data_IF_639089349596
#
_entry.id   IF_639089349596
#
_cell.length_a   1.000
_cell.length_b   1.000
_cell.length_c   1.000
_cell.angle_alpha   90.00
_cell.angle_beta   90.00
_cell.angle_gamma   90.00
#
_symmetry.space_group_name_H-M   'P 1'
#
loop_
_entity.id
_entity.type
_entity.pdbx_description
1 polymer ?
#
# COMPACT_ATOMS: atom_id res chain seq x y z
N UNK A 1 96.28 15.87 46.10
CA UNK A 1 94.86 17.14 46.74
C UNK A 1 94.46 17.57 45.37
N UNK A 2 93.47 17.50 45.22
CA UNK A 2 92.85 18.36 43.62
C UNK A 2 92.82 17.17 42.80
N UNK A 3 91.28 16.50 42.47
CA UNK A 3 90.09 16.92 42.09
C UNK A 3 90.05 17.31 40.52
N UNK A 4 89.12 16.31 39.72
CA UNK A 4 88.13 16.78 38.30
C UNK A 4 87.14 15.74 38.57
N UNK A 5 85.88 16.55 38.29
CA UNK A 5 84.45 16.04 38.09
C UNK A 5 84.23 16.04 36.68
N UNK A 6 83.95 14.72 35.88
CA UNK A 6 83.49 14.52 34.67
C UNK A 6 81.55 14.36 34.46
N UNK A 7 81.29 15.35 33.61
CA UNK A 7 79.76 15.31 33.47
C UNK A 7 79.44 14.20 32.80
N UNK A 8 78.17 13.13 33.27
CA UNK A 8 77.42 12.52 32.81
C UNK A 8 75.98 13.10 32.53
N UNK A 9 75.63 12.89 31.24
CA UNK A 9 74.23 13.11 31.45
C UNK A 9 72.71 12.23 32.14
N UNK A 10 71.61 12.90 32.92
CA UNK A 10 70.51 12.20 33.27
C UNK A 10 69.52 12.35 32.15
N UNK A 11 68.94 11.11 31.44
CA UNK A 11 67.93 11.27 30.68
C UNK A 11 66.59 10.66 31.41
N UNK A 12 65.57 11.17 31.78
CA UNK A 12 64.29 11.41 32.47
C UNK A 12 63.44 10.48 31.80
N UNK A 13 62.83 9.17 32.11
CA UNK A 13 61.86 8.52 31.29
C UNK A 13 60.86 8.54 32.35
N UNK A 14 59.59 9.49 32.09
CA UNK A 14 58.32 9.67 32.43
C UNK A 14 57.66 8.45 31.68
N UNK A 15 57.89 7.33 32.52
CA UNK A 15 55.84 6.44 32.64
C UNK A 15 54.37 7.21 32.53
N UNK A 16 54.33 7.06 32.09
CA UNK A 16 52.78 7.85 31.84
C UNK A 16 51.70 6.35 32.17
N UNK A 17 50.73 6.28 32.59
CA UNK A 17 50.11 4.80 32.91
C UNK A 17 48.85 5.29 32.36
N UNK A 18 48.62 4.68 30.59
CA UNK A 18 47.60 4.90 29.84
C UNK A 18 46.35 4.18 30.21
N UNK A 19 45.79 4.93 31.17
CA UNK A 19 44.67 4.26 31.83
C UNK A 19 43.21 4.51 30.67
N UNK A 20 42.88 3.05 30.20
CA UNK A 20 41.72 2.74 29.39
C UNK A 20 40.90 2.43 30.29
N UNK A 21 40.19 4.37 29.51
CA UNK A 21 38.33 4.10 30.09
C UNK A 21 37.88 2.78 29.06
N UNK A 22 37.15 1.87 29.79
CA UNK A 22 36.51 1.44 29.30
C UNK A 22 35.17 1.79 29.36
N UNK A 23 34.67 2.85 28.29
CA UNK A 23 33.13 3.56 28.22
C UNK A 23 32.63 1.88 28.10
N UNK A 24 31.46 1.76 29.04
CA UNK A 24 30.52 1.15 28.37
C UNK A 24 29.99 0.75 27.48
N UNK A 25 29.70 -0.10 26.56
CA UNK A 25 29.03 -0.29 25.40
C UNK A 25 27.48 -0.20 26.01
N UNK A 26 26.84 1.24 25.85
CA UNK A 26 25.19 1.30 26.43
C UNK A 26 24.64 0.13 25.98
N UNK A 27 24.47 -0.99 26.44
CA UNK A 27 23.57 -2.23 25.36
C UNK A 27 22.46 -1.63 24.74
N UNK A 28 22.34 -1.75 23.62
CA UNK A 28 21.23 -1.84 22.96
C UNK A 28 19.94 -2.70 24.01
N UNK A 29 19.11 -1.98 23.96
CA UNK A 29 17.55 -2.96 24.55
C UNK A 29 17.06 -3.80 23.94
N UNK A 30 17.91 -5.05 23.63
CA UNK A 30 17.33 -6.34 22.91
C UNK A 30 15.79 -6.83 23.14
N UNK A 31 14.99 -6.16 24.61
CA UNK A 31 14.06 -6.47 24.80
C UNK A 31 13.09 -5.38 23.37
N UNK A 32 13.36 -4.95 22.94
CA UNK A 32 12.63 -3.79 21.60
C UNK A 32 12.66 -4.66 20.38
N UNK A 33 14.07 -5.58 19.88
CA UNK A 33 13.90 -5.82 19.07
C UNK A 33 12.92 -6.97 18.44
N UNK A 34 12.47 -7.03 17.65
CA UNK A 34 11.19 -8.12 17.16
C UNK A 34 12.13 -8.68 16.15
N UNK A 35 13.24 -9.63 16.47
CA UNK A 35 13.81 -10.76 16.03
C UNK A 35 12.48 -11.68 14.88
N UNK A 36 12.76 -11.78 13.82
CA UNK A 36 11.83 -12.77 12.94
C UNK A 36 12.93 -13.67 12.31
N UNK A 37 13.00 -15.17 12.11
CA UNK A 37 14.02 -16.00 12.14
C UNK A 37 13.12 -17.22 10.70
N UNK A 38 14.13 -17.66 9.97
CA UNK A 38 13.83 -17.86 8.93
C UNK A 38 13.42 -19.24 9.80
N UNK A 39 13.97 -20.25 10.89
CA UNK A 39 13.10 -21.36 11.40
C UNK A 39 11.37 -21.11 12.36
N UNK A 40 11.41 -19.72 12.25
CA UNK A 40 9.78 -19.47 12.76
C UNK A 40 9.10 -19.70 11.44
N UNK A 41 9.40 -19.27 10.18
CA UNK A 41 8.65 -19.55 9.27
C UNK A 41 8.69 -20.86 8.48
N UNK A 42 9.60 -21.75 8.50
CA UNK A 42 9.70 -23.11 8.82
C UNK A 42 8.71 -23.93 9.48
N UNK A 43 9.16 -23.43 10.56
CA UNK A 43 8.42 -24.17 11.80
C UNK A 43 6.46 -23.81 11.78
N UNK A 44 6.48 -22.97 11.33
CA UNK A 44 5.00 -22.49 10.88
C UNK A 44 4.76 -22.90 9.77
N UNK A 45 5.13 -23.53 8.88
CA UNK A 45 5.11 -23.93 7.45
C UNK A 45 4.94 -25.57 7.36
N UNK A 46 5.57 -26.16 8.48
CA UNK A 46 5.46 -27.82 8.80
C UNK A 46 4.79 -27.50 9.78
N UNK A 47 3.96 -27.09 10.79
CA UNK A 47 3.44 -27.10 11.77
C UNK A 47 1.99 -28.05 11.37
N UNK A 48 2.23 -29.46 12.24
CA UNK A 48 0.66 -30.53 11.90
C UNK A 48 -0.72 -29.69 12.85
N UNK A 49 -0.97 -28.79 12.36
CA UNK A 49 -2.89 -28.50 12.62
C UNK A 49 -2.93 -26.86 12.28
N UNK A 50 -4.27 -26.70 11.80
CA UNK A 50 -5.31 -27.24 11.68
C UNK A 50 -5.93 -28.15 10.78
N UNK A 51 -6.74 -28.92 10.35
CA UNK A 51 -7.92 -29.19 8.82
C UNK A 51 -8.95 -28.07 8.86
N UNK A 52 -8.41 -27.01 8.29
CA UNK A 52 -9.18 -26.15 7.62
C UNK A 52 -9.90 -26.53 6.44
N UNK A 53 -10.96 -26.51 6.29
CA UNK A 53 -11.91 -26.37 4.77
C UNK A 53 -11.81 -25.44 4.13
N UNK A 54 -10.50 -25.20 3.19
CA UNK A 54 -10.57 -24.15 2.41
C UNK A 54 -11.43 -23.74 1.48
N UNK A 55 -12.64 -24.62 1.14
CA UNK A 55 -13.72 -24.34 0.51
C UNK A 55 -14.88 -23.95 1.10
N UNK A 56 -14.69 -23.97 2.49
CA UNK A 56 -15.79 -23.22 3.14
C UNK A 56 -15.49 -21.93 3.80
N UNK A 57 -15.76 -20.85 3.37
CA UNK A 57 -15.30 -19.46 3.63
C UNK A 57 -15.60 -19.31 5.53
N UNK A 58 -16.75 -20.33 5.79
CA UNK A 58 -17.07 -20.04 7.03
C UNK A 58 -16.62 -20.97 8.08
N UNK A 59 -15.98 -21.82 7.73
CA UNK A 59 -14.33 -22.43 8.37
C UNK A 59 -13.48 -21.59 8.05
N UNK A 60 -12.92 -21.21 6.94
CA UNK A 60 -11.59 -20.31 7.43
C UNK A 60 -12.00 -18.70 8.21
N UNK A 61 -13.05 -18.07 8.07
CA UNK A 61 -13.16 -17.03 8.48
C UNK A 61 -13.12 -17.66 10.30
N UNK A 62 -14.17 -18.57 10.80
CA UNK A 62 -13.83 -19.35 11.90
C UNK A 62 -12.44 -19.62 12.49
N UNK A 63 -11.78 -19.95 11.49
CA UNK A 63 -10.21 -20.19 12.42
C UNK A 63 -9.56 -18.82 12.19
N UNK A 64 -9.27 -18.08 11.04
CA UNK A 64 -8.94 -16.29 11.54
C UNK A 64 -9.27 -15.62 12.65
N UNK A 65 -10.50 -16.10 13.12
CA UNK A 65 -11.42 -14.68 13.66
C UNK A 65 -11.27 -15.95 15.18
N UNK A 66 -10.67 -16.96 15.47
CA UNK A 66 -9.95 -17.41 16.48
C UNK A 66 -8.77 -17.35 17.05
N UNK A 67 -8.14 -17.04 15.91
CA UNK A 67 -6.55 -16.33 16.47
C UNK A 67 -6.60 -14.90 16.59
N UNK A 68 -7.29 -14.22 15.83
CA UNK A 68 -7.36 -12.67 16.15
C UNK A 68 -6.95 -12.41 17.62
N UNK A 69 -6.07 -11.39 18.19
CA UNK A 69 -6.27 -10.51 19.56
C UNK A 69 -7.79 -10.19 19.98
N UNK A 70 -8.30 -9.76 21.07
CA UNK A 70 -8.98 -9.17 21.54
C UNK A 70 -9.14 -7.92 20.83
N UNK A 71 -7.94 -7.08 20.46
CA UNK A 71 -7.86 -5.81 20.00
C UNK A 71 -7.01 -5.95 18.52
N UNK A 72 -7.82 -5.24 17.58
CA UNK A 72 -7.08 -5.38 16.27
C UNK A 72 -7.46 -3.68 16.03
N UNK A 73 -6.38 -3.25 15.29
CA UNK A 73 -5.63 -2.14 14.56
C UNK A 73 -5.92 -2.14 12.96
N UNK A 74 -7.19 -1.35 12.64
CA UNK A 74 -7.00 -1.42 10.68
C UNK A 74 -6.29 -0.38 10.66
N UNK A 75 -5.27 -0.60 9.95
CA UNK A 75 -4.22 0.42 9.68
C UNK A 75 -4.84 1.42 8.04
N UNK A 76 -5.04 0.90 7.18
CA UNK A 76 -5.77 1.09 6.04
C UNK A 76 -6.39 2.40 6.08
N UNK A 77 -6.88 3.56 5.12
CA UNK A 77 -7.64 4.56 5.84
C UNK A 77 -8.96 3.78 4.95
N UNK A 78 -8.92 3.06 4.18
CA UNK A 78 -10.20 2.55 3.47
C UNK A 78 -10.75 0.89 4.39
N UNK A 79 -10.16 0.72 5.57
CA UNK A 79 -11.08 0.02 6.60
C UNK A 79 -10.36 -1.34 5.97
N UNK A 80 -9.70 -2.01 5.78
CA UNK A 80 -9.21 -3.44 5.57
C UNK A 80 -8.05 -3.55 7.02
N UNK A 81 -9.01 -5.04 7.29
CA UNK A 81 -7.62 -5.70 8.10
C UNK A 81 -7.10 -6.28 7.62
N UNK A 82 -5.88 -6.40 7.40
CA UNK A 82 -5.29 -7.36 6.37
C UNK A 82 -4.84 -8.38 7.13
N UNK A 83 -4.44 -9.63 6.57
CA UNK A 83 -3.89 -10.74 7.53
C UNK A 83 -3.36 -11.85 6.85
N UNK A 84 -2.01 -12.55 6.94
CA UNK A 84 -2.38 -13.72 6.27
C UNK A 84 -1.47 -15.21 7.00
N UNK A 85 -1.35 -15.96 6.50
CA UNK A 85 -1.06 -17.63 7.34
C UNK A 85 -0.82 -18.34 6.58
N UNK A 86 0.49 -19.36 6.80
CA UNK A 86 0.07 -20.16 5.99
C UNK A 86 -0.21 -21.54 6.35
N UNK A 87 -0.72 -22.22 5.38
CA UNK A 87 -1.49 -23.80 5.78
C UNK A 87 -1.21 -24.25 4.20
N UNK A 88 -0.90 -25.59 4.69
CA UNK A 88 0.06 -27.13 3.72
C UNK A 88 1.08 -26.32 2.64
N UNK A 89 1.72 -25.66 3.16
CA UNK A 89 2.81 -25.24 2.17
C UNK A 89 2.39 -24.03 1.24
N UNK A 90 1.34 -23.45 1.31
CA UNK A 90 0.49 -21.95 1.05
C UNK A 90 0.45 -21.01 1.49
N UNK A 91 1.12 -19.79 1.40
CA UNK A 91 0.69 -18.80 2.59
C UNK A 91 -0.52 -18.07 1.62
N UNK A 92 -1.67 -17.95 2.28
CA UNK A 92 -2.94 -17.36 2.26
C UNK A 92 -2.80 -15.71 2.89
N UNK A 93 -3.29 -14.88 2.15
CA UNK A 93 -3.74 -13.49 2.19
C UNK A 93 -5.11 -13.51 2.41
N UNK A 94 -5.50 -12.21 2.70
CA UNK A 94 -7.01 -12.29 3.35
C UNK A 94 -7.31 -10.97 3.58
N UNK A 95 -8.26 -10.51 3.78
CA UNK A 95 -9.14 -9.12 5.12
C UNK A 95 -10.18 -9.17 5.14
N UNK A 96 -10.41 -8.71 6.77
CA UNK A 96 -12.03 -8.50 7.07
C UNK A 96 -11.75 -6.80 7.04
N UNK A 97 -13.02 -6.48 6.19
CA UNK A 97 -13.27 -4.86 5.46
C UNK A 97 -14.74 -4.94 6.33
N UNK A 98 -14.15 -3.70 6.85
CA UNK A 98 -16.01 -2.74 7.22
C UNK A 98 -16.15 -1.89 6.03
N UNK A 99 -17.31 -1.65 5.72
CA UNK A 99 -17.71 -0.49 5.03
C UNK A 99 -17.53 0.68 5.19
N UNK A 100 -16.78 1.69 4.84
CA UNK A 100 -16.69 2.99 5.65
C UNK A 100 -17.78 3.86 5.15
N UNK A 101 -19.03 2.85 4.37
CA UNK A 101 -20.12 4.20 4.16
C UNK A 101 -21.16 4.30 4.67
N UNK A 102 -22.12 5.11 4.59
CA UNK A 102 -23.16 6.09 5.60
C UNK A 102 -24.08 4.98 5.34
N UNK A 103 -23.87 3.57 4.73
CA UNK A 103 -24.99 2.26 4.92
C UNK A 103 -24.28 1.32 5.95
N UNK A 104 -23.87 1.35 6.75
CA UNK A 104 -22.94 -0.28 7.37
C UNK A 104 -24.12 -0.64 8.20
N UNK A 105 -24.52 -2.00 7.08
CA UNK A 105 -25.35 -2.82 7.29
C UNK A 105 -25.27 -3.58 8.20
N UNK A 106 -24.29 -4.01 9.36
CA UNK A 106 -24.12 -4.78 10.06
C UNK A 106 -23.42 -6.35 10.05
N UNK A 107 -22.87 -5.70 8.54
CA UNK A 107 -21.99 -7.12 8.16
C UNK A 107 -20.69 -6.91 7.74
N UNK A 108 -19.93 -7.50 7.71
CA UNK A 108 -18.52 -7.44 7.40
C UNK A 108 -18.03 -8.28 6.03
N UNK A 109 -17.06 -8.30 4.83
CA UNK A 109 -16.51 -8.64 3.96
C UNK A 109 -15.03 -9.02 4.24
N UNK A 110 -15.50 -10.46 3.99
CA UNK A 110 -14.16 -11.44 4.58
C UNK A 110 -14.11 -12.33 2.98
N UNK A 111 -12.64 -12.19 3.07
CA UNK A 111 -12.28 -12.31 1.66
C UNK A 111 -10.82 -13.39 1.97
N UNK A 112 -10.41 -14.50 1.49
CA UNK A 112 -8.91 -14.92 1.42
C UNK A 112 -8.80 -15.49 0.14
N UNK A 113 -7.17 -15.56 -0.53
CA UNK A 113 -6.93 -16.32 -1.66
C UNK A 113 -5.43 -16.80 -1.26
N UNK A 114 -4.51 -17.35 -1.90
CA UNK A 114 -3.39 -17.55 -2.17
C UNK A 114 -2.65 -16.36 -2.65
N UNK A 115 -1.49 -16.02 -1.65
CA UNK A 115 -0.60 -14.56 -2.01
C UNK A 115 -0.35 -14.78 -3.41
N UNK A 116 -0.05 -13.98 -4.42
CA UNK A 116 0.13 -14.12 -5.76
C UNK A 116 1.73 -14.61 -5.80
N UNK A 117 1.90 -15.34 -6.98
CA UNK A 117 3.26 -15.78 -7.29
C UNK A 117 3.55 -15.58 -8.67
N UNK A 118 4.53 -14.99 -9.53
CA UNK A 118 4.41 -14.45 -10.92
C UNK A 118 4.21 -15.91 -12.11
N UNK A 119 4.39 -17.24 -11.28
CA UNK A 119 4.41 -18.30 -12.26
C UNK A 119 3.30 -18.92 -12.17
N UNK A 120 1.96 -18.28 -11.01
CA UNK A 120 0.29 -18.99 -11.34
C UNK A 120 -0.52 -17.69 -11.26
N UNK A 121 -1.29 -18.29 -12.17
CA UNK A 121 -2.63 -16.95 -12.61
C UNK A 121 -3.37 -16.66 -11.39
N UNK A 122 -3.23 -15.66 -10.44
CA UNK A 122 -4.51 -14.91 -9.44
C UNK A 122 -5.62 -16.13 -9.63
N UNK A 123 -5.79 -16.30 -9.01
CA UNK A 123 -6.95 -17.00 -8.10
C UNK A 123 -8.05 -16.20 -7.50
N UNK A 124 -9.10 -16.26 -8.05
CA UNK A 124 -10.62 -15.70 -7.47
C UNK A 124 -10.59 -15.54 -6.37
N UNK A 125 -10.20 -14.97 -5.18
CA UNK A 125 -10.56 -14.70 -4.08
C UNK A 125 -12.23 -15.26 -3.28
N UNK A 126 -11.93 -16.17 -2.61
CA UNK A 126 -12.65 -16.77 -1.53
C UNK A 126 -13.42 -15.61 -0.58
N UNK A 127 -14.73 -15.67 -0.68
CA UNK A 127 -15.58 -14.36 -0.33
C UNK A 127 -16.59 -14.55 0.27
N UNK A 128 -17.43 -14.18 1.08
CA UNK A 128 -18.84 -14.06 1.93
C UNK A 128 -18.72 -12.29 2.82
N UNK A 129 -20.05 -11.82 2.75
CA UNK A 129 -20.51 -10.62 3.56
C UNK A 129 -20.96 -11.85 4.39
N UNK A 130 -20.59 -11.56 5.70
CA UNK A 130 -20.89 -11.88 7.22
C UNK A 130 -21.80 -11.37 8.07
N UNK A 131 -22.91 -11.72 8.27
CA UNK A 131 -23.97 -10.79 9.32
C UNK A 131 -24.19 -11.92 10.54
N UNK A 132 -25.43 -11.45 11.10
CA UNK A 132 -26.11 -12.41 12.10
C UNK A 132 -26.42 -13.92 11.27
N UNK A 133 -27.03 -13.64 9.96
CA UNK A 133 -27.50 -14.89 9.42
C UNK A 133 -26.06 -16.06 9.71
N UNK A 134 -25.15 -15.78 9.47
CA UNK A 134 -23.76 -16.26 9.80
C UNK A 134 -22.78 -16.77 11.18
N UNK A 135 -24.02 -16.23 12.39
CA UNK A 135 -23.67 -16.07 13.59
C UNK A 135 -22.71 -15.22 13.81
N UNK A 136 -22.12 -14.11 13.25
CA UNK A 136 -21.81 -13.09 13.03
C UNK A 136 -22.17 -12.08 13.58
N UNK A 137 -22.13 -11.33 14.85
CA UNK A 137 -22.72 -10.02 15.41
C UNK A 137 -21.72 -9.12 14.95
N UNK A 138 -21.85 -8.29 14.40
CA UNK A 138 -21.22 -6.85 13.93
C UNK A 138 -22.07 -5.73 14.26
N UNK A 139 -20.64 -4.82 15.47
CA UNK A 139 -21.32 -3.16 15.57
C UNK A 139 -20.91 -2.51 15.29
N UNK A 140 -21.45 -1.37 14.77
CA UNK A 140 -20.26 -0.19 14.66
C UNK A 140 -20.46 0.89 15.97
N UNK A 141 -19.52 0.86 16.58
CA UNK A 141 -19.43 1.70 18.11
C UNK A 141 -19.58 3.30 17.44
N UNK A 142 -18.87 3.96 16.58
CA UNK A 142 -18.62 4.76 15.82
C UNK A 142 -17.98 4.79 14.92
N UNK A 143 -17.47 5.77 14.02
CA UNK A 143 -17.30 5.93 12.69
C UNK A 143 -16.02 5.04 12.37
N UNK A 144 -14.87 4.86 13.45
CA UNK A 144 -14.08 4.08 13.37
C UNK A 144 -13.55 3.13 14.41
N UNK A 145 -14.52 2.82 15.27
CA UNK A 145 -14.66 1.84 15.83
C UNK A 145 -15.82 0.59 16.15
N UNK A 146 -15.41 -0.39 15.19
CA UNK A 146 -16.06 -1.64 15.72
C UNK A 146 -16.14 -3.20 16.36
N UNK A 147 -17.05 -3.89 16.70
CA UNK A 147 -16.99 -4.96 17.08
C UNK A 147 -17.40 -5.93 16.09
N UNK A 148 -16.86 -7.00 16.15
CA UNK A 148 -17.11 -8.43 15.88
C UNK A 148 -17.13 -9.43 16.85
N UNK A 149 -18.58 -10.11 17.05
CA UNK A 149 -18.85 -11.27 17.86
C UNK A 149 -19.04 -12.51 17.33
N UNK A 150 -18.30 -13.31 17.52
CA UNK A 150 -18.61 -14.81 16.82
C UNK A 150 -18.11 -15.93 17.56
N UNK A 151 -19.20 -17.16 17.83
CA UNK A 151 -18.59 -18.15 19.00
C UNK A 151 -18.66 -17.91 20.49
N UNK A 152 -19.13 -16.54 20.70
CA UNK A 152 -18.66 -16.38 22.37
C UNK A 152 -17.48 -15.16 22.03
N UNK A 153 -16.62 -15.42 21.36
CA UNK A 153 -15.47 -14.43 21.11
C UNK A 153 -16.07 -13.14 20.79
N UNK A 154 -15.76 -12.14 20.94
CA UNK A 154 -15.74 -10.22 20.71
C UNK A 154 -14.36 -9.91 20.11
N UNK A 155 -14.46 -9.18 19.18
CA UNK A 155 -12.98 -8.48 18.52
C UNK A 155 -12.87 -7.00 18.30
N UNK A 156 -12.66 -6.16 19.46
CA UNK A 156 -12.59 -4.86 18.74
C UNK A 156 -12.04 -4.70 17.53
N UNK A 157 -12.55 -4.14 16.70
CA UNK A 157 -11.53 -3.30 15.80
C UNK A 157 -11.85 -1.88 15.59
N UNK A 158 -10.15 -1.32 15.22
CA UNK A 158 -9.91 0.35 15.37
C UNK A 158 -9.18 0.67 14.78
N UNK A 159 -9.91 1.75 13.88
CA UNK A 159 -9.32 2.30 13.03
C UNK A 159 -8.00 3.81 13.37
N UNK A 160 -7.13 3.78 13.07
CA UNK A 160 -6.52 5.64 13.25
C UNK A 160 -7.29 6.69 13.39
N UNK A 161 -7.68 7.47 14.11
CA UNK A 161 -8.09 9.22 14.00
C UNK A 161 -7.13 9.65 13.27
N UNK A 162 -7.52 9.85 12.44
CA UNK A 162 -6.63 10.77 11.12
C UNK A 162 -7.26 12.38 11.21
N UNK A 163 -8.65 12.59 11.76
CA UNK A 163 -9.56 13.84 11.83
C UNK A 163 -8.64 15.12 12.09
N UNK A 164 -7.71 14.62 12.75
CA UNK A 164 -6.36 15.89 13.26
C UNK A 164 -5.39 16.34 12.93
N UNK A 165 -5.36 15.27 11.72
CA UNK A 165 -4.24 15.17 11.15
C UNK A 165 -4.36 16.63 9.81
N UNK A 166 -3.27 17.21 9.79
CA UNK A 166 -3.52 18.34 8.99
C UNK A 166 -1.93 18.69 7.90
N UNK A 167 -1.66 18.54 6.74
CA UNK A 167 -0.64 19.01 6.39
C UNK A 167 0.47 20.34 6.91
N UNK A 168 1.57 19.97 6.68
CA UNK A 168 2.29 20.96 7.38
C UNK A 168 2.46 22.41 6.48
N UNK A 169 2.74 23.56 7.24
CA UNK A 169 1.95 24.64 6.75
C UNK A 169 3.07 24.58 5.59
N UNK A 170 2.11 25.14 4.38
CA UNK A 170 2.85 25.26 3.31
C UNK A 170 3.01 24.22 2.19
N UNK A 171 2.59 22.57 2.79
CA UNK A 171 2.31 21.45 1.89
C UNK A 171 1.67 21.58 0.65
N UNK A 172 0.41 21.87 1.17
CA UNK A 172 -0.93 22.48 0.15
C UNK A 172 -0.89 23.49 -0.23
N UNK A 173 -1.17 23.78 -1.42
CA UNK A 173 -1.18 25.31 -1.94
C UNK A 173 -2.57 25.89 -2.28
N UNK A 174 -2.18 27.44 -2.39
CA UNK A 174 -3.59 28.17 -2.48
C UNK A 174 -4.14 27.71 -3.34
N UNK A 175 -3.72 27.06 -4.74
CA UNK A 175 -4.03 26.54 -5.80
C UNK A 175 -4.61 24.95 -5.75
N UNK A 176 -4.85 24.60 -4.67
CA UNK A 176 -4.87 23.30 -4.53
C UNK A 176 -6.32 22.69 -3.65
N UNK A 177 -6.78 21.71 -3.74
CA UNK A 177 -7.88 20.82 -2.58
C UNK A 177 -7.05 19.72 -1.66
N UNK A 178 -7.28 20.23 -0.52
CA UNK A 178 -6.69 19.03 0.36
C UNK A 178 -7.73 18.03 0.49
N UNK A 179 -7.97 16.39 -0.18
CA UNK A 179 -8.82 15.87 -0.02
C UNK A 179 -8.98 14.80 1.38
N UNK A 180 -8.19 14.55 1.78
CA UNK A 180 -7.44 13.90 3.20
C UNK A 180 -6.29 13.13 3.69
N UNK A 181 -6.26 12.75 4.83
CA UNK A 181 -4.90 12.38 5.05
C UNK A 181 -5.02 10.54 4.50
N UNK A 182 -4.27 9.73 3.97
CA UNK A 182 -3.87 8.53 3.48
C UNK A 182 -3.40 7.85 4.81
N UNK A 183 -3.53 6.55 5.04
CA UNK A 183 -2.50 5.78 6.01
C UNK A 183 -2.35 4.32 4.98
N UNK A 184 -1.45 4.14 4.18
CA UNK A 184 -1.39 2.89 2.97
C UNK A 184 -1.01 1.56 3.51
N UNK A 185 -1.20 0.57 3.67
CA UNK A 185 -0.92 -0.82 3.66
C UNK A 185 0.54 -1.00 3.92
N UNK A 186 1.20 -0.27 2.63
CA UNK A 186 2.61 -0.36 4.11
C UNK A 186 2.98 0.74 4.71
N UNK A 187 1.99 1.32 5.60
CA UNK A 187 2.30 2.13 6.75
C UNK A 187 2.91 3.18 6.19
N UNK A 188 3.46 4.04 5.14
CA UNK A 188 3.66 5.37 4.44
C UNK A 188 2.44 6.13 4.80
N UNK A 189 2.38 7.34 5.07
CA UNK A 189 1.29 8.11 5.03
C UNK A 189 1.37 9.08 3.51
N UNK A 190 0.24 9.17 3.28
CA UNK A 190 0.65 11.04 2.33
C UNK A 190 -0.74 11.56 2.54
N UNK A 191 -0.68 12.86 2.52
CA UNK A 191 -1.58 14.20 2.08
C UNK A 191 -2.30 13.87 0.83
N UNK A 192 -3.13 13.59 0.38
CA UNK A 192 -3.74 13.50 -1.15
C UNK A 192 -4.59 14.95 -1.45
N UNK A 193 -3.92 15.62 -2.61
CA UNK A 193 -4.16 16.75 -2.95
C UNK A 193 -4.22 16.32 -4.23
N UNK A 194 -5.43 17.48 -4.42
CA UNK A 194 -6.05 17.82 -5.90
C UNK A 194 -5.89 19.14 -6.06
N UNK A 195 -4.87 19.67 -7.41
CA UNK A 195 -4.05 20.11 -8.10
C UNK A 195 -5.19 20.66 -9.02
N UNK A 196 -5.98 21.82 -8.72
CA UNK A 196 -7.48 22.28 -9.32
C UNK A 196 -6.63 22.69 -11.05
N UNK A 197 -5.92 23.08 -11.18
CA UNK A 197 -5.36 24.19 -12.65
C UNK A 197 -4.95 23.06 -13.38
N UNK A 198 -4.16 21.87 -13.29
CA UNK A 198 -3.69 21.24 -13.91
C UNK A 198 -4.74 19.87 -13.76
N UNK A 199 -5.56 19.66 -13.02
CA UNK A 199 -6.54 18.41 -12.26
C UNK A 199 -5.73 17.27 -12.66
N UNK A 200 -4.98 17.33 -11.20
CA UNK A 200 -4.29 16.07 -11.20
C UNK A 200 -3.80 15.95 -9.57
N UNK A 201 -3.91 14.71 -9.43
CA UNK A 201 -4.06 14.26 -7.94
C UNK A 201 -2.27 13.59 -7.56
N UNK A 202 -2.32 14.46 -6.57
CA UNK A 202 -0.43 14.15 -6.05
C UNK A 202 -1.13 13.63 -3.99
N UNK A 203 -0.36 12.48 -4.63
CA UNK A 203 0.30 11.59 -3.16
C UNK A 203 1.46 12.57 -3.04
N UNK A 204 1.21 13.21 -1.71
CA UNK A 204 2.22 14.07 -0.78
C UNK A 204 2.74 13.36 0.20
N UNK A 205 3.75 12.79 0.49
CA UNK A 205 4.57 11.95 1.50
C UNK A 205 4.14 12.82 2.60
N UNK A 206 3.64 12.44 3.74
CA UNK A 206 3.60 12.47 5.17
C UNK A 206 4.53 11.67 6.04
N UNK A 207 6.07 11.85 5.77
CA UNK A 207 6.53 11.33 6.75
C UNK A 207 6.72 11.09 8.46
N UNK A 208 5.79 11.23 8.80
CA UNK A 208 5.66 11.33 10.17
C UNK A 208 4.53 10.00 10.45
N UNK A 209 5.03 8.91 11.60
CA UNK A 209 6.08 8.65 11.69
C UNK A 209 6.94 8.29 10.31
N UNK A 210 8.24 8.02 10.68
CA UNK A 210 8.70 7.80 9.41
C UNK A 210 9.44 6.26 9.39
N UNK A 211 8.72 5.52 8.57
CA UNK A 211 8.74 4.45 8.13
C UNK A 211 9.61 3.69 6.99
N UNK A 212 10.13 4.28 6.81
CA UNK A 212 10.96 3.92 5.86
C UNK A 212 12.33 4.73 5.77
N UNK A 213 13.63 4.46 5.01
CA UNK A 213 14.56 4.99 4.94
C UNK A 213 14.26 5.93 3.10
N UNK A 214 14.96 6.80 2.84
CA UNK A 214 14.94 7.14 2.00
C UNK A 214 16.35 7.63 1.19
N UNK A 215 16.70 7.29 0.02
CA UNK A 215 18.07 7.23 -0.69
C UNK A 215 18.07 8.03 -1.99
N UNK A 216 18.96 9.03 -2.25
CA UNK A 216 18.97 9.44 -3.59
C UNK A 216 18.96 9.18 -4.65
N UNK A 217 18.16 8.94 -5.74
CA UNK A 217 18.38 8.37 -6.82
C UNK A 217 19.59 8.64 -7.61
N UNK A 218 20.12 7.89 -9.08
CA UNK A 218 20.77 8.32 -9.94
C UNK A 218 20.32 9.87 -10.86
N UNK A 219 18.87 9.71 -10.46
CA UNK A 219 17.83 11.13 -11.13
C UNK A 219 18.21 12.19 -10.65
N UNK A 220 18.31 13.29 -10.61
CA UNK A 220 18.58 14.33 -9.73
C UNK A 220 17.20 14.73 -9.21
N UNK A 221 16.62 15.07 -8.28
CA UNK A 221 15.69 15.07 -6.95
C UNK A 221 14.60 14.25 -6.61
N UNK A 222 14.50 13.00 -7.15
CA UNK A 222 14.61 11.54 -7.18
C UNK A 222 15.20 10.66 -5.80
N UNK A 223 13.90 10.11 -4.44
CA UNK A 223 14.39 9.82 -3.44
C UNK A 223 13.77 8.16 -3.72
N UNK A 224 14.55 7.30 -3.02
CA UNK A 224 13.74 6.11 -3.35
C UNK A 224 13.63 5.46 -1.93
N UNK A 225 12.32 4.97 -1.56
CA UNK A 225 12.58 4.16 -0.34
C UNK A 225 13.22 2.84 -0.39
N UNK A 226 13.85 2.39 0.53
CA UNK A 226 14.42 1.35 1.31
C UNK A 226 13.37 -0.05 1.39
N UNK A 227 12.13 0.25 1.83
CA UNK A 227 11.58 -0.81 2.14
C UNK A 227 10.30 -1.27 1.16
N UNK A 228 9.43 0.11 1.02
CA UNK A 228 8.82 0.32 -0.20
C UNK A 228 9.10 0.47 -1.41
N UNK A 229 10.16 0.91 -2.15
CA UNK A 229 10.71 1.00 -3.51
C UNK A 229 9.81 1.86 -4.13
N UNK A 230 9.12 2.75 -2.93
CA UNK A 230 8.02 4.26 -3.93
C UNK A 230 9.51 4.99 -4.03
N UNK A 231 9.63 5.45 -5.33
CA UNK A 231 9.76 6.86 -5.69
C UNK A 231 9.20 8.13 -5.53
N UNK A 232 9.64 9.08 -5.00
CA UNK A 232 9.65 10.52 -4.47
C UNK A 232 10.60 11.56 -5.42
N UNK A 233 9.66 12.52 -6.36
CA UNK A 233 9.93 13.53 -6.51
C UNK A 233 10.16 14.71 -5.91
N UNK A 234 11.27 15.72 -5.46
CA UNK A 234 11.31 16.70 -4.67
C UNK A 234 10.36 17.90 -5.78
N UNK A 235 9.28 18.22 -4.93
CA UNK A 235 8.66 19.50 -5.45
C UNK A 235 9.71 20.88 -5.53
N UNK A 236 9.82 21.52 -6.55
CA UNK A 236 10.80 22.65 -6.77
C UNK A 236 9.48 23.94 -6.69
N UNK A 237 8.40 24.29 -6.19
CA UNK A 237 6.90 24.58 -5.74
C UNK A 237 6.66 24.89 -5.01
N UNK A 238 7.08 23.81 -3.86
CA UNK A 238 6.66 23.69 -2.59
C UNK A 238 7.52 22.28 -2.09
N UNK A 239 7.70 23.17 -0.62
CA UNK A 239 8.72 21.97 0.52
C UNK A 239 8.09 20.95 0.50
N UNK A 240 8.09 19.76 -0.46
CA UNK A 240 7.33 18.56 -0.19
C UNK A 240 7.81 17.40 -0.97
N UNK A 241 7.43 16.57 -1.25
CA UNK A 241 8.16 15.29 -1.57
C UNK A 241 6.68 14.63 -2.30
N UNK A 242 6.44 14.23 -3.71
CA UNK A 242 5.57 13.89 -4.55
C UNK A 242 5.78 12.28 -4.96
N UNK A 243 4.75 11.58 -4.40
CA UNK A 243 4.76 10.03 -5.11
C UNK A 243 4.79 10.12 -6.71
N UNK A 244 5.98 9.47 -7.43
CA UNK A 244 5.99 9.57 -9.24
C UNK A 244 6.18 8.19 -9.51
N UNK A 245 7.00 7.26 -8.29
CA UNK A 245 6.46 5.75 -9.12
C UNK A 245 6.50 4.49 -8.07
N UNK A 246 6.24 3.45 -8.68
CA UNK A 246 5.59 2.69 -7.21
C UNK A 246 7.04 1.45 -8.05
N UNK A 247 7.72 -0.05 -7.49
CA UNK A 247 7.98 -0.65 -8.03
C UNK A 247 7.17 -1.65 -8.91
N UNK A 248 7.25 -1.82 -10.12
CA UNK A 248 6.23 -2.51 -10.85
C UNK A 248 6.52 -4.03 -10.33
N UNK A 249 7.59 -4.69 -9.43
CA UNK A 249 7.15 -5.75 -8.92
C UNK A 249 6.59 -5.99 -7.94
N UNK A 250 6.00 -5.03 -7.01
CA UNK A 250 5.54 -4.94 -6.03
C UNK A 250 3.79 -5.21 -6.38
N UNK A 251 3.75 -3.82 -7.56
CA UNK A 251 2.21 -4.33 -8.13
C UNK A 251 1.96 -5.49 -9.08
N UNK A 252 2.76 -5.55 -9.76
CA UNK A 252 2.77 -7.06 -9.86
C UNK A 252 2.52 -8.52 -9.48
N UNK A 253 2.86 -8.86 -7.70
CA UNK A 253 2.72 -9.58 -6.86
C UNK A 253 1.43 -9.16 -5.59
N UNK A 254 1.13 -7.99 -6.62
CA UNK A 254 -0.13 -7.32 -4.92
C UNK A 254 0.12 -7.10 -3.92
N UNK A 255 1.28 -6.39 -3.31
CA UNK A 255 1.51 -6.50 -2.12
C UNK A 255 1.82 -5.66 -1.55
N UNK A 256 1.96 -5.06 -0.56
CA UNK A 256 1.34 -4.25 0.50
C UNK A 256 1.90 -2.77 0.14
N UNK A 257 3.34 -3.18 -0.84
CA UNK A 257 3.87 -1.92 -1.91
C UNK A 257 3.67 -1.44 -3.07
N UNK A 258 2.63 -2.14 -3.80
CA UNK A 258 1.58 -2.14 -4.99
C UNK A 258 1.05 -0.40 -4.67
N UNK A 259 1.14 0.38 -3.83
CA UNK A 259 1.03 1.83 -4.07
C UNK A 259 -0.65 1.92 -3.45
N UNK A 260 -0.65 3.51 -3.06
CA UNK A 260 -2.10 3.85 -2.34
C UNK A 260 -3.09 4.13 -3.76
N UNK A 261 -3.36 3.60 -4.68
CA UNK A 261 -4.13 4.39 -6.02
C UNK A 261 -5.37 3.77 -5.30
N UNK A 262 -6.17 2.68 -4.64
CA UNK A 262 -7.22 2.39 -4.03
C UNK A 262 -7.80 3.25 -3.02
N UNK A 263 -6.44 3.52 -2.08
CA UNK A 263 -6.20 3.54 -0.44
C UNK A 263 -6.80 4.65 -0.02
N UNK A 264 -8.11 5.70 -0.31
CA UNK A 264 -8.72 6.91 -0.15
C UNK A 264 -8.95 7.10 1.42
N UNK A 265 -9.11 8.21 1.33
CA UNK A 265 -9.21 8.71 2.75
C UNK A 265 -11.04 8.64 3.61
N UNK A 266 -11.27 7.67 2.92
CA UNK A 266 -12.99 7.48 3.54
C UNK A 266 -13.65 7.70 4.46
N UNK A 267 -13.00 7.89 5.89
CA UNK A 267 -13.04 7.94 6.80
C UNK A 267 -13.15 9.74 7.26
N UNK A 268 -12.31 10.62 6.52
CA UNK A 268 -11.63 11.44 6.45
C UNK A 268 -11.97 12.51 5.76
N UNK A 269 -12.54 12.19 4.10
CA UNK A 269 -13.39 13.09 3.40
C UNK A 269 -14.48 13.97 3.91
N UNK A 270 -13.82 15.11 3.68
CA UNK A 270 -15.10 16.74 3.98
C UNK A 270 -15.77 16.71 2.47
N UNK A 271 -17.16 16.80 3.03
CA UNK A 271 -18.90 16.67 2.47
C UNK A 271 -17.97 16.10 1.12
N UNK A 272 -17.98 16.35 -0.09
CA UNK A 272 -18.21 15.98 -1.46
C UNK A 272 -16.54 16.01 -2.25
N UNK A 273 -15.50 16.65 -1.73
CA UNK A 273 -14.60 17.33 -1.83
C UNK A 273 -13.63 16.01 -2.94
N UNK A 274 -13.53 14.63 -2.75
CA UNK A 274 -13.14 14.19 -3.95
C UNK A 274 -14.03 13.66 -4.97
N UNK A 275 -15.55 13.62 -4.82
CA UNK A 275 -15.82 12.95 -5.82
C UNK A 275 -16.05 14.32 -6.74
N UNK A 276 -15.76 15.55 -6.23
CA UNK A 276 -15.78 17.10 -6.91
C UNK A 276 -14.47 16.62 -7.78
N UNK A 277 -13.51 16.44 -6.89
CA UNK A 277 -12.57 16.61 -8.05
C UNK A 277 -12.20 15.46 -8.78
N UNK A 278 -12.83 14.00 -8.36
CA UNK A 278 -13.20 13.32 -9.69
C UNK A 278 -13.53 13.33 -10.94
N UNK A 279 -14.90 14.34 -10.53
CA UNK A 279 -15.46 14.71 -11.71
C UNK A 279 -14.87 15.73 -12.62
N UNK A 280 -14.39 17.08 -12.34
CA UNK A 280 -13.28 17.22 -12.71
C UNK A 280 -12.00 16.46 -13.94
N UNK A 281 -11.58 15.49 -13.22
CA UNK A 281 -10.83 14.29 -13.96
C UNK A 281 -11.79 13.99 -15.17
N UNK A 282 -12.49 13.02 -14.82
CA UNK A 282 -13.54 12.66 -15.59
C UNK A 282 -14.96 12.82 -14.98
N UNK A 283 -15.17 13.72 -16.26
CA UNK A 283 -16.54 14.49 -16.32
C UNK A 283 -17.66 13.29 -16.50
N UNK A 284 -17.25 12.64 -17.16
CA UNK A 284 -18.20 11.28 -17.33
C UNK A 284 -18.36 10.42 -16.67
N UNK A 285 -18.24 10.17 -15.12
CA UNK A 285 -18.77 9.80 -14.21
C UNK A 285 -19.56 10.84 -13.47
N UNK A 286 -19.79 12.08 -13.63
CA UNK A 286 -21.12 12.72 -13.36
C UNK A 286 -22.09 12.17 -12.61
N UNK A 287 -22.91 11.70 -11.50
CA UNK A 287 -23.82 11.10 -11.26
C UNK A 287 -24.09 9.33 -11.47
N UNK A 288 -22.33 9.15 -11.32
CA UNK A 288 -22.43 7.34 -11.58
C UNK A 288 -21.39 7.05 -10.14
N UNK A 289 -20.84 7.53 -9.16
CA UNK A 289 -19.97 8.02 -8.24
C UNK A 289 -20.90 8.49 -6.81
N UNK A 290 -20.77 7.47 -5.85
CA UNK A 290 -21.20 8.62 -4.67
C UNK A 290 -19.58 9.39 -3.88
N UNK A 291 -19.90 9.95 -2.40
CA UNK A 291 -19.19 10.68 -2.05
C UNK A 291 -17.43 10.43 -2.39
N UNK A 292 -17.35 9.07 -2.19
CA UNK A 292 -16.13 7.92 -1.75
C UNK A 292 -15.38 7.27 -3.26
N UNK A 293 -15.96 7.99 -4.59
CA UNK A 293 -15.73 7.53 -5.87
C UNK A 293 -15.86 6.03 -5.82
N UNK A 294 -16.99 5.13 -4.95
CA UNK A 294 -17.56 3.96 -5.65
C UNK A 294 -18.96 4.37 -6.39
N UNK A 295 -18.99 2.95 -7.17
CA UNK A 295 -20.45 3.16 -7.99
C UNK A 295 -21.37 2.72 -6.76
N UNK A 296 -23.09 2.89 -7.38
CA UNK A 296 -24.22 2.59 -6.69
C UNK A 296 -24.30 1.23 -6.13
N UNK A 297 -23.64 0.16 -6.65
CA UNK A 297 -23.34 -1.46 -5.82
C UNK A 297 -22.30 -1.30 -5.36
N UNK A 298 -21.17 0.11 -5.30
CA UNK A 298 -19.80 -0.05 -4.21
C UNK A 298 -18.85 -1.05 -4.01
N UNK A 299 -19.31 -2.50 -5.48
CA UNK A 299 -18.23 -3.07 -6.14
C UNK A 299 -17.11 -2.29 -6.83
N UNK A 300 -17.43 -1.14 -7.33
CA UNK A 300 -16.58 -0.20 -8.21
C UNK A 300 -15.73 1.03 -7.72
N UNK A 301 -14.84 1.00 -7.25
CA UNK A 301 -14.09 2.21 -6.96
C UNK A 301 -13.32 2.76 -8.03
N UNK A 302 -13.32 4.43 -8.43
CA UNK A 302 -12.07 4.88 -8.90
C UNK A 302 -10.41 4.62 -8.53
N UNK A 303 -9.67 4.20 -9.13
CA UNK A 303 -8.60 3.81 -8.86
C UNK A 303 -7.61 5.43 -9.37
N UNK A 304 -7.11 5.98 -8.57
CA UNK A 304 -6.04 7.64 -8.51
C UNK A 304 -4.90 6.80 -9.19
N UNK A 305 -4.70 6.64 -10.11
CA UNK A 305 -3.17 5.97 -10.19
C UNK A 305 -2.17 7.32 -11.10
N UNK A 306 -1.77 8.04 -10.50
CA UNK A 306 -0.74 9.35 -10.62
C UNK A 306 0.44 9.19 -10.92
N UNK A 307 1.26 7.84 -10.54
CA UNK A 307 2.58 7.74 -10.48
C UNK A 307 2.66 6.76 -11.39
N UNK A 308 4.10 6.65 -12.20
CA UNK A 308 4.37 5.01 -12.96
C UNK A 308 4.95 3.91 -12.11
N UNK A 309 4.51 2.76 -12.62
CA UNK A 309 4.98 1.60 -12.33
C UNK A 309 6.60 1.09 -13.45
N UNK A 310 7.60 1.36 -12.24
CA UNK A 310 8.98 1.59 -12.64
C UNK A 310 9.61 0.05 -12.24
N UNK A 311 10.06 -0.38 -12.86
CA UNK A 311 11.07 -1.17 -13.50
C UNK A 311 12.47 -0.95 -12.66
N UNK A 312 13.41 -0.27 -13.60
CA UNK A 312 14.42 1.00 -13.38
C UNK A 312 13.97 2.18 -12.86
N UNK A 313 14.96 2.98 -12.16
CA UNK A 313 14.80 4.25 -11.43
C UNK A 313 14.73 5.12 -12.87
N UNK A 314 15.63 4.92 -13.97
CA UNK A 314 16.25 5.77 -14.74
C UNK A 314 14.37 5.55 -15.88
N UNK A 315 13.05 4.78 -15.90
CA UNK A 315 12.14 4.70 -15.98
C UNK A 315 11.59 6.19 -15.78
N UNK A 316 11.75 6.83 -14.67
CA UNK A 316 10.79 7.76 -14.34
C UNK A 316 11.52 9.36 -14.49
N UNK A 317 12.41 9.14 -15.43
CA UNK A 317 13.15 10.19 -16.24
C UNK A 317 12.32 11.10 -16.93
N UNK A 318 11.17 10.57 -17.81
CA UNK A 318 10.72 11.29 -18.16
C UNK A 318 10.07 12.02 -17.48
N UNK A 319 9.10 12.24 -15.93
CA UNK A 319 8.22 12.53 -15.54
C UNK A 319 9.47 13.50 -14.92
N UNK A 320 10.39 13.33 -14.74
CA UNK A 320 11.60 14.16 -14.53
C UNK A 320 12.16 15.59 -15.16
N UNK A 321 12.37 14.95 -16.30
CA UNK A 321 12.39 15.95 -17.55
C UNK A 321 11.37 16.46 -17.84
N UNK A 322 9.99 16.35 -17.92
CA UNK A 322 8.66 17.19 -18.12
C UNK A 322 9.20 18.07 -17.29
N UNK A 323 9.16 17.75 -15.72
CA UNK A 323 8.82 18.83 -14.65
C UNK A 323 10.20 19.98 -14.51
N UNK A 324 11.43 19.81 -15.24
CA UNK A 324 12.41 20.15 -14.98
C UNK A 324 12.27 21.19 -16.30
N UNK A 325 11.56 21.15 -17.43
CA UNK A 325 11.56 22.04 -18.82
C UNK A 325 10.44 23.26 -17.85
N UNK A 326 9.37 22.84 -17.14
CA UNK A 326 8.00 23.24 -16.99
C UNK A 326 8.55 24.84 -15.99
N UNK A 327 8.02 25.75 -16.61
CA UNK A 327 7.93 27.18 -15.65
C UNK A 327 6.49 27.85 -14.86
N UNK A 328 5.71 26.84 -15.73
CA UNK A 328 3.95 27.32 -15.25
C UNK A 328 3.69 26.70 -14.66
N UNK A 329 3.12 26.58 -13.28
CA UNK A 329 2.79 25.59 -11.90
C UNK A 329 1.70 24.94 -12.52
N UNK A 330 1.06 25.32 -13.62
CA UNK A 330 -0.56 23.92 -14.18
C UNK A 330 0.74 22.91 -14.99
N UNK A 331 1.42 23.53 -15.67
CA UNK A 331 2.38 22.45 -16.98
C UNK A 331 3.00 22.06 -16.05
N UNK A 332 3.66 22.55 -15.20
CA UNK A 332 4.51 21.68 -14.15
C UNK A 332 3.62 20.47 -13.12
N UNK A 333 2.90 20.52 -12.89
CA UNK A 333 1.76 19.71 -11.97
C UNK A 333 1.48 18.71 -13.16
N UNK A 334 1.00 18.96 -13.91
CA UNK A 334 0.42 18.13 -15.36
C UNK A 334 1.96 17.26 -15.31
N UNK A 335 2.55 17.19 -15.54
CA UNK A 335 3.99 16.04 -15.59
C UNK A 335 3.72 15.10 -14.48
N UNK A 336 3.44 15.10 -13.40
CA UNK A 336 2.98 14.15 -12.53
C UNK A 336 1.79 13.61 -12.78
N UNK A 337 0.56 13.74 -13.83
CA UNK A 337 -0.40 12.67 -13.94
C UNK A 337 0.85 11.66 -14.87
N UNK A 338 1.17 10.82 -14.56
CA UNK A 338 2.32 9.46 -15.12
C UNK A 338 1.96 8.56 -15.03
N UNK A 339 0.62 8.04 -15.20
CA UNK A 339 -0.53 6.92 -15.01
C UNK A 339 0.38 5.91 -16.25
N UNK A 340 0.23 4.91 -16.26
CA UNK A 340 0.35 3.75 -17.44
C UNK A 340 -1.06 3.97 -18.31
N UNK A 341 -1.55 4.17 -19.49
CA UNK A 341 -2.84 3.65 -20.52
C UNK A 341 -3.53 3.06 -19.91
N UNK A 342 -4.56 2.93 -19.60
CA UNK A 342 -5.83 2.25 -18.87
C UNK A 342 -5.98 2.13 -17.74
N UNK A 343 -5.29 2.62 -16.43
CA UNK A 343 -5.28 2.29 -15.27
C UNK A 343 -6.06 3.44 -14.09
N UNK A 344 -6.78 4.71 -14.83
CA UNK A 344 -7.03 5.14 -14.06
C UNK A 344 -8.32 4.64 -14.81
N UNK A 345 -9.83 4.32 -13.55
CA UNK A 345 -11.30 4.43 -14.15
C UNK A 345 -11.61 3.21 -12.44
N UNK A 346 -13.04 3.10 -13.16
CA UNK A 346 -13.86 1.90 -11.91
C UNK A 346 -13.28 0.85 -12.02
N UNK A 347 -12.23 0.57 -11.33
CA UNK A 347 -11.77 -0.96 -10.83
C UNK A 347 -13.16 -1.50 -10.04
N UNK A 348 -12.81 -3.18 -10.33
CA UNK A 348 -13.80 -4.02 -9.61
C UNK A 348 -12.97 -4.26 -8.35
N UNK A 349 -13.66 -3.76 -7.49
CA UNK A 349 -13.26 -3.75 -5.77
C UNK A 349 -13.00 -5.37 -5.17
N UNK A 350 -12.22 -5.67 -4.81
CA UNK A 350 -11.95 -7.03 -4.89
C UNK A 350 -12.43 -8.50 -4.40
N UNK A 351 -13.61 -8.37 -5.26
CA UNK A 351 -14.75 -9.43 -4.90
C UNK A 351 -14.69 -10.04 -6.21
N UNK A 352 -14.15 -9.96 -7.30
CA UNK A 352 -13.84 -10.22 -8.57
C UNK A 352 -12.32 -10.32 -9.16
N UNK A 353 -11.11 -10.74 -8.64
CA UNK A 353 -10.00 -10.63 -10.28
C UNK A 353 -10.39 -10.46 -11.09
N UNK A 354 -10.16 -9.08 -11.74
CA UNK A 354 -10.07 -9.32 -12.89
C UNK A 354 -8.63 -10.01 -14.20
N UNK A 355 -8.45 -10.90 -14.69
CA UNK A 355 -7.82 -11.34 -15.57
C UNK A 355 -7.90 -10.94 -17.19
N UNK A 356 -7.59 -9.36 -17.32
CA UNK A 356 -7.03 -8.72 -18.59
C UNK A 356 -5.97 -8.24 -18.56
N UNK A 357 -5.51 -8.34 -20.44
CA UNK A 357 -4.32 -8.15 -20.54
C UNK A 357 -3.11 -8.66 -21.13
N UNK A 358 -3.94 -9.83 -21.98
CA UNK A 358 -2.80 -10.53 -23.44
C UNK A 358 -3.72 -10.53 -24.66
N UNK A 359 -3.71 -9.50 -25.45
CA UNK A 359 -4.40 -10.19 -26.37
C UNK A 359 -3.53 -11.53 -27.60
N UNK A 360 -3.94 -12.24 -27.38
CA UNK A 360 -3.34 -13.12 -28.51
C UNK A 360 -3.65 -13.10 -29.59
N UNK A 361 -2.42 -12.26 -30.27
CA UNK A 361 -2.22 -12.05 -32.05
C UNK A 361 -2.63 -13.50 -32.30
N UNK A 362 -3.72 -13.71 -33.19
CA UNK A 362 -4.47 -14.50 -34.21
C UNK A 362 -3.54 -15.15 -34.85
N UNK A 363 -2.85 -16.20 -34.20
CA UNK A 363 -2.27 -17.15 -35.10
C UNK A 363 -3.64 -17.83 -36.19
N UNK A 364 -3.63 -17.69 -37.32
CA UNK A 364 -4.42 -18.18 -38.54
C UNK A 364 -4.24 -19.72 -38.31
N UNK A 365 -5.23 -20.52 -38.27
CA UNK A 365 -5.41 -22.07 -38.65
C UNK A 365 -6.10 -21.41 -39.99
N UNK A 366 -5.52 -22.90 -40.71
CA UNK A 366 -6.32 -23.00 -42.50
C UNK A 366 -7.44 -23.66 -42.53
N UNK A 367 -8.35 -22.95 -43.20
CA UNK A 367 -9.76 -23.44 -43.36
C UNK A 367 -9.94 -24.76 -43.98
N UNK A 368 -10.72 -26.09 -43.08
CA UNK A 368 -10.98 -26.98 -44.04
C UNK A 368 -12.11 -27.16 -45.07
N UNK A 369 -12.21 -27.65 -45.79
CA UNK A 369 -13.31 -27.03 -46.86
C UNK A 369 -14.71 -27.81 -46.40
N UNK A 370 -15.70 -27.20 -47.16
CA UNK A 370 -16.72 -27.41 -46.98
C UNK A 370 -17.30 -28.73 -47.84
N UNK A 371 -18.08 -29.33 -47.59
CA UNK A 371 -18.62 -30.82 -48.25
C UNK A 371 -19.49 -30.15 -49.45
N UNK A 372 -19.09 -30.53 -50.80
CA UNK A 372 -20.12 -30.45 -51.94
C UNK A 372 -21.57 -31.58 -51.89
N UNK A 373 -22.73 -30.73 -52.50
CA UNK A 373 -23.42 -30.70 -53.00
C UNK A 373 -23.29 -31.63 -54.15
N UNK A 374 -23.98 -32.97 -54.35
CA UNK A 374 -24.18 -33.91 -54.93
C UNK A 374 -25.92 -33.94 -55.76
N UNK A 375 -25.95 -33.23 -57.20
CA UNK A 375 -27.18 -32.67 -57.65
C UNK A 375 -27.20 -33.95 -58.73
N UNK A 376 -28.04 -35.10 -58.64
CA UNK A 376 -28.85 -36.40 -59.59
C UNK A 376 -27.84 -36.17 -61.13
N UNK A 377 -27.92 -37.64 -60.91
CA UNK A 377 -28.19 -38.74 -61.66
C UNK A 377 -27.52 -38.88 -63.14
N UNK A 378 -26.87 -40.06 -63.23
CA UNK A 378 -27.10 -40.28 -64.59
C UNK A 378 -25.53 -40.05 -65.38
#
# INVERSE_FOLDING_TARGET
MTAYRQFLSKAFACVFPTLLLATPLTGVDAATLKLRTNQQIIEDLTRQEPKIDMANVDAVFAAVFEALPEKAVVYPTESYYYFSFPYKGIVYAGNIRFDAWDQFDGKVHFAYFPEYAFWRKPLDPSYKKLGKEDGVDVKQIDKLHYTVTFKGKTVAFELPDLSKTKPAPGVVRDDETYIGPIWDESGVKFDLVFNKPSKTFLYVLNDAPKVDQYEDATIPGVTVGHRTSFAFYKDKLADRRILIGVFMGNTQLNNYFDGPFDQLPDNFIEGDALRDALIEVEPSMKGKMDRYGSDPSGEVRYAITTYMYYGDVEDLKPIVDCAAKETDAPKYYACFDAKQPGEDGPEQGDGKGDASGREATAASEPAEPAPSEKKKTK
#
